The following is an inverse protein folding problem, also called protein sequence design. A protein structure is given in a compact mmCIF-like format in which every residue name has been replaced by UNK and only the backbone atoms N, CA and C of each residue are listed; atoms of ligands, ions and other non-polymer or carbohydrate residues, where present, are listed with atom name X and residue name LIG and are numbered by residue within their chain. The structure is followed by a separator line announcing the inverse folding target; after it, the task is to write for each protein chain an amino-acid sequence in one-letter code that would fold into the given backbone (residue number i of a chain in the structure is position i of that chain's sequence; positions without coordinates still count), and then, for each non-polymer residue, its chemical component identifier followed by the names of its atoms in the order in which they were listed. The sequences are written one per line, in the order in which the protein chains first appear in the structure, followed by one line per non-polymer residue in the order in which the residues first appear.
data_IF_122645453517
#
_entry.id   IF_122645453517
#
_cell.length_a   1.000
_cell.length_b   1.000
_cell.length_c   1.000
_cell.angle_alpha   90.00
_cell.angle_beta   90.00
_cell.angle_gamma   90.00
#
_symmetry.space_group_name_H-M   'P 1'
#
loop_
_entity.id
_entity.type
_entity.pdbx_description
1 polymer ?
#
# COMPACT_ATOMS: atom_id res chain seq x y z
N UNK A 1 -5.77 0.38 27.12
CA UNK A 1 -4.82 -0.42 26.07
C UNK A 1 -3.64 0.72 26.36
N UNK A 2 -2.65 0.13 26.29
CA UNK A 2 -1.08 1.16 26.45
C UNK A 2 -0.18 2.11 24.99
N UNK A 3 -0.11 2.76 25.17
CA UNK A 3 0.36 3.64 24.22
C UNK A 3 1.49 2.72 23.81
N UNK A 4 1.46 2.37 22.42
CA UNK A 4 2.87 1.87 21.79
C UNK A 4 4.15 2.59 22.39
N UNK A 5 5.01 2.04 23.15
CA UNK A 5 6.00 3.23 23.31
C UNK A 5 6.69 3.50 22.20
N UNK A 6 7.60 4.59 22.46
CA UNK A 6 8.14 4.99 21.12
C UNK A 6 9.42 4.32 20.99
N UNK A 7 9.93 3.65 22.24
CA UNK A 7 11.07 2.37 21.99
C UNK A 7 10.77 0.98 20.86
N UNK A 8 8.95 0.89 20.77
CA UNK A 8 8.91 -0.17 19.89
C UNK A 8 8.98 0.41 18.13
N UNK A 9 8.65 1.62 18.52
CA UNK A 9 8.40 1.99 16.79
C UNK A 9 10.35 2.42 16.54
N UNK A 10 11.06 2.69 17.10
CA UNK A 10 12.66 3.21 16.80
C UNK A 10 13.23 1.24 16.58
N UNK A 11 12.51 0.50 17.56
CA UNK A 11 12.95 -0.83 17.50
C UNK A 11 12.16 -1.16 15.69
N UNK A 12 11.05 -1.24 15.44
CA UNK A 12 10.00 -1.48 14.46
C UNK A 12 11.01 -0.95 13.42
N UNK A 13 11.27 -0.10 12.91
CA UNK A 13 12.25 1.08 11.61
C UNK A 13 13.76 0.43 12.35
N UNK A 14 13.96 0.04 12.89
CA UNK A 14 15.68 -0.52 13.20
C UNK A 14 15.34 -1.70 12.58
N UNK A 15 14.71 -2.69 12.67
CA UNK A 15 14.21 -4.13 12.33
C UNK A 15 14.15 -4.16 10.65
N UNK A 16 13.13 -3.03 10.49
CA UNK A 16 13.03 -2.68 9.08
C UNK A 16 13.96 -2.44 8.17
N UNK A 17 15.43 -1.77 8.64
CA UNK A 17 16.48 -0.97 8.23
C UNK A 17 16.11 0.31 7.44
N UNK A 18 15.01 1.22 8.48
CA UNK A 18 14.59 2.31 8.09
C UNK A 18 15.22 3.25 9.01
N UNK A 19 15.72 4.96 8.95
CA UNK A 19 15.90 5.34 9.18
C UNK A 19 14.91 5.51 10.69
N UNK A 20 15.85 5.78 11.73
CA UNK A 20 14.80 6.00 13.01
C UNK A 20 14.39 7.62 13.40
N UNK A 21 14.98 8.48 12.57
CA UNK A 21 15.08 9.87 12.47
C UNK A 21 14.23 10.53 11.56
N UNK A 22 13.90 12.05 11.57
CA UNK A 22 12.97 12.27 11.05
C UNK A 22 11.70 12.23 10.48
N UNK A 23 10.95 11.58 11.38
CA UNK A 23 9.36 11.23 11.39
C UNK A 23 8.65 11.62 12.06
N UNK A 24 7.39 12.14 11.51
CA UNK A 24 6.33 12.95 12.57
C UNK A 24 5.10 12.00 12.10
N UNK A 25 5.10 11.74 13.43
CA UNK A 25 3.89 11.34 14.19
C UNK A 25 2.48 11.69 14.06
N UNK A 26 1.63 10.99 13.04
CA UNK A 26 0.17 12.76 12.76
C UNK A 26 -0.63 11.45 13.23
N UNK A 27 -1.56 11.66 14.09
CA UNK A 27 -2.87 11.91 14.42
C UNK A 27 -4.12 12.20 13.60
N UNK A 28 -4.88 10.97 13.18
CA UNK A 28 -5.89 11.81 12.36
C UNK A 28 -7.09 11.57 12.93
N UNK A 29 -7.80 12.25 13.62
CA UNK A 29 -9.43 12.19 14.19
C UNK A 29 -10.01 11.85 13.09
N UNK A 30 -11.22 11.01 13.90
CA UNK A 30 -12.63 10.74 13.37
C UNK A 30 -13.47 12.08 12.80
N UNK A 31 -14.11 11.54 11.81
CA UNK A 31 -15.57 12.46 11.53
C UNK A 31 -15.86 13.79 12.57
N UNK A 32 -16.45 12.39 13.59
CA UNK A 32 -16.74 12.37 15.02
C UNK A 32 -16.07 12.92 15.91
N UNK A 33 -15.12 13.53 16.28
CA UNK A 33 -13.95 14.18 16.89
C UNK A 33 -14.66 13.47 18.61
N UNK A 34 -14.31 12.51 19.15
CA UNK A 34 -14.16 12.54 20.79
C UNK A 34 -13.05 12.82 21.27
N UNK A 35 -13.16 14.05 22.34
CA UNK A 35 -11.81 14.34 23.28
C UNK A 35 -11.76 13.66 24.30
N UNK A 36 -12.50 13.02 24.82
CA UNK A 36 -12.08 11.68 26.23
C UNK A 36 -11.49 10.86 25.33
N UNK A 37 -11.86 10.19 23.86
CA UNK A 37 -11.22 9.07 23.67
C UNK A 37 -9.50 9.28 22.29
N UNK A 38 -8.96 8.25 22.42
CA UNK A 38 -7.30 8.32 21.86
C UNK A 38 -8.01 8.62 20.16
N UNK A 39 -6.95 9.09 19.56
CA UNK A 39 -7.39 9.28 17.64
C UNK A 39 -7.40 7.85 17.31
N UNK A 40 -8.22 7.59 16.31
CA UNK A 40 -7.94 6.11 15.63
C UNK A 40 -7.44 6.08 15.22
N UNK A 41 -6.80 6.76 14.35
CA UNK A 41 -5.84 6.40 13.60
C UNK A 41 -4.36 7.30 13.48
N UNK A 42 -3.32 6.64 13.48
CA UNK A 42 -1.56 6.98 13.67
C UNK A 42 -1.10 6.88 12.32
N UNK A 43 -0.19 7.82 11.81
CA UNK A 43 1.09 7.30 10.84
C UNK A 43 2.17 8.00 10.97
N UNK A 44 3.09 7.78 10.30
CA UNK A 44 3.98 8.64 9.84
C UNK A 44 4.64 8.47 9.00
N UNK A 45 5.05 10.14 8.82
CA UNK A 45 5.50 10.75 7.55
C UNK A 45 6.91 11.16 7.86
N UNK A 46 7.83 10.92 7.00
CA UNK A 46 9.08 11.41 6.96
C UNK A 46 9.38 13.09 6.56
N UNK A 47 9.65 13.96 7.36
CA UNK A 47 10.03 15.14 7.40
C UNK A 47 9.94 16.25 6.05
N UNK A 48 10.60 15.12 5.14
CA UNK A 48 10.85 15.01 3.49
C UNK A 48 10.47 15.07 2.23
N UNK A 49 8.48 14.32 3.24
CA UNK A 49 7.80 13.40 1.84
C UNK A 49 8.30 12.41 1.69
N UNK A 50 9.40 11.94 1.72
CA UNK A 50 10.00 10.77 1.21
C UNK A 50 9.57 8.99 1.17
N UNK A 51 9.10 8.92 2.86
CA UNK A 51 8.11 8.06 3.15
C UNK A 51 6.75 7.95 3.77
N UNK A 52 6.09 7.52 3.42
CA UNK A 52 4.45 7.07 4.42
C UNK A 52 4.93 5.95 5.20
N UNK A 53 4.45 5.87 6.41
CA UNK A 53 4.57 4.63 7.24
C UNK A 53 2.80 4.51 7.86
N UNK A 54 2.38 3.62 7.39
CA UNK A 54 0.95 2.96 7.75
C UNK A 54 1.55 2.22 9.21
N UNK A 55 1.11 2.50 10.56
CA UNK A 55 1.44 1.84 11.86
C UNK A 55 0.23 1.33 12.40
N UNK A 56 -1.33 2.10 12.26
CA UNK A 56 -1.75 2.32 13.27
C UNK A 56 -3.73 2.08 12.67
N UNK A 57 -3.98 1.38 12.11
CA UNK A 57 -5.07 1.75 11.76
C UNK A 57 -6.33 0.97 12.20
N UNK A 58 -6.55 1.27 13.40
CA UNK A 58 -7.85 0.35 14.32
C UNK A 58 -9.25 1.10 13.97
N UNK A 59 -9.86 1.07 12.94
CA UNK A 59 -11.23 1.26 12.26
C UNK A 59 -12.02 0.74 13.81
N UNK A 60 -11.91 -0.48 14.37
CA UNK A 60 -12.27 -1.06 15.86
C UNK A 60 -12.30 -0.04 16.45
N UNK A 61 -11.39 1.37 16.67
CA UNK A 61 -11.46 2.01 18.19
C UNK A 61 -12.31 3.25 17.34
N UNK A 62 -12.28 3.54 16.09
CA UNK A 62 -12.98 4.38 15.07
C UNK A 62 -14.77 4.73 15.86
N UNK A 63 -15.22 5.10 16.65
CA UNK A 63 -16.83 4.86 16.90
C UNK A 63 -17.64 5.47 15.86
N UNK A 64 -17.05 6.08 14.45
CA UNK A 64 -17.98 6.32 13.37
C UNK A 64 -18.71 5.47 12.63
N UNK A 65 -20.08 5.20 12.35
CA UNK A 65 -20.42 4.56 11.46
C UNK A 65 -19.78 4.31 10.18
N UNK A 66 -19.80 3.17 9.62
CA UNK A 66 -19.12 2.59 8.35
C UNK A 66 -18.56 3.76 7.16
N UNK A 67 -20.38 4.03 6.91
CA UNK A 67 -20.64 5.14 5.81
C UNK A 67 -20.24 6.65 5.82
N UNK A 68 -20.33 6.80 7.25
CA UNK A 68 -19.62 7.85 7.43
C UNK A 68 -17.85 8.37 8.17
N UNK A 69 -17.11 6.98 8.20
CA UNK A 69 -15.90 7.01 8.74
C UNK A 69 -14.98 7.11 7.09
N UNK A 70 -14.24 8.21 7.72
CA UNK A 70 -13.13 8.05 6.72
C UNK A 70 -12.52 7.26 5.70
N UNK A 71 -12.21 7.33 4.24
CA UNK A 71 -11.27 6.27 3.61
C UNK A 71 -10.21 6.37 4.25
N UNK A 72 -9.76 4.93 3.81
CA UNK A 72 -7.91 5.05 4.27
C UNK A 72 -7.39 5.56 3.89
N UNK A 73 -7.19 5.79 2.49
CA UNK A 73 -6.86 6.84 1.55
C UNK A 73 -7.01 8.29 1.63
N UNK A 74 -8.12 8.64 2.69
CA UNK A 74 -8.10 10.23 3.07
C UNK A 74 -7.29 10.30 4.33
N UNK A 75 -7.30 9.23 5.30
CA UNK A 75 -6.40 8.88 6.25
C UNK A 75 -5.28 9.61 5.88
N UNK A 76 -4.63 8.66 5.03
CA UNK A 76 -3.38 8.73 4.62
C UNK A 76 -2.86 9.94 3.89
N UNK A 77 -3.61 10.73 3.48
CA UNK A 77 -3.95 11.84 2.53
C UNK A 77 -3.67 12.84 3.81
N UNK A 78 -4.74 13.21 4.35
CA UNK A 78 -4.62 14.01 5.70
C UNK A 78 -3.47 14.34 6.41
N UNK A 79 -2.67 12.65 6.44
CA UNK A 79 -1.85 12.74 7.06
C UNK A 79 -0.46 13.13 6.77
N UNK A 80 -0.48 12.89 5.85
CA UNK A 80 0.87 13.77 5.01
C UNK A 80 0.20 14.98 4.73
N UNK A 81 -0.81 15.90 4.53
CA UNK A 81 -1.07 16.89 5.12
C UNK A 81 -0.51 18.02 5.99
N UNK A 82 -0.58 17.20 6.77
CA UNK A 82 -0.41 17.31 8.41
C UNK A 82 1.15 17.62 8.71
N UNK A 83 1.61 16.14 8.18
CA UNK A 83 3.34 16.57 8.33
C UNK A 83 3.78 17.77 7.56
N UNK A 84 3.85 17.78 6.19
CA UNK A 84 4.58 18.77 5.27
C UNK A 84 3.84 19.87 5.38
N UNK A 85 2.74 20.28 5.68
CA UNK A 85 2.39 22.38 5.84
C UNK A 85 1.85 22.91 7.39
N UNK A 86 3.12 23.10 7.88
CA UNK A 86 2.87 24.18 8.47
C UNK A 86 3.07 25.67 7.68
N UNK A 87 3.71 25.53 6.78
CA UNK A 87 4.13 27.25 6.30
C UNK A 87 4.41 27.20 4.27
N UNK A 88 3.93 25.88 3.74
CA UNK A 88 4.01 26.43 2.29
C UNK A 88 2.80 25.73 1.45
N UNK A 89 2.53 26.23 0.33
CA UNK A 89 1.29 25.82 -0.42
C UNK A 89 1.43 23.77 -0.92
N UNK A 90 0.29 23.54 -1.10
CA UNK A 90 0.22 22.30 -1.19
C UNK A 90 0.93 20.75 -0.98
N UNK A 91 0.50 19.82 -0.22
CA UNK A 91 0.92 19.23 0.26
C UNK A 91 1.99 18.44 -0.39
N UNK A 92 2.77 18.35 -1.86
CA UNK A 92 3.16 17.53 -3.22
C UNK A 92 4.14 16.82 -2.44
N UNK A 93 4.05 15.51 -2.76
CA UNK A 93 5.73 14.89 -2.18
C UNK A 93 6.13 14.46 -3.23
N UNK A 94 6.24 14.89 -3.92
CA UNK A 94 7.80 14.83 -5.29
C UNK A 94 8.85 14.17 -4.33
N UNK A 95 9.47 13.80 -3.18
CA UNK A 95 10.33 13.11 -2.73
C UNK A 95 9.90 11.79 -1.90
N UNK A 96 8.82 11.39 -2.85
CA UNK A 96 7.57 10.02 -1.94
C UNK A 96 9.03 8.98 -2.82
N UNK A 97 9.18 7.85 -1.94
CA UNK A 97 9.86 6.42 -2.84
C UNK A 97 9.05 5.15 -2.06
N UNK A 98 8.05 5.13 -1.22
CA UNK A 98 7.69 4.03 -0.62
C UNK A 98 7.10 4.38 0.18
N UNK A 99 5.74 3.22 0.37
CA UNK A 99 4.43 3.49 1.57
C UNK A 99 5.06 2.21 2.13
N UNK A 100 4.99 2.16 3.21
CA UNK A 100 5.21 1.17 4.27
C UNK A 100 4.39 0.43 4.92
N UNK A 101 3.41 -0.37 4.91
CA UNK A 101 3.04 -1.87 5.81
C UNK A 101 4.11 -2.26 6.88
N UNK A 102 3.32 -1.98 8.36
CA UNK A 102 4.72 -2.12 8.87
C UNK A 102 4.07 -3.16 10.20
N UNK A 103 4.23 -3.64 10.72
CA UNK A 103 3.99 -4.61 11.82
C UNK A 103 2.45 -5.28 11.43
N UNK A 104 2.32 -5.71 10.58
CA UNK A 104 1.03 -6.57 9.97
C UNK A 104 0.32 -7.49 10.51
N UNK A 105 -1.14 -6.84 11.47
CA UNK A 105 -1.86 -7.33 12.62
C UNK A 105 -1.86 -9.16 12.27
N UNK A 106 -2.04 -9.61 13.41
CA UNK A 106 -2.09 -11.74 13.39
C UNK A 106 -3.28 -12.23 12.33
N UNK A 107 -4.87 -11.13 12.76
CA UNK A 107 -5.70 -11.54 12.23
C UNK A 107 -6.07 -11.24 10.94
N UNK A 108 -5.05 -10.28 10.18
CA UNK A 108 -4.98 -10.16 8.51
C UNK A 108 -3.84 -11.96 7.93
N UNK A 109 -5.26 -12.55 8.03
CA UNK A 109 -4.50 -13.85 7.74
C UNK A 109 -4.47 -13.57 6.35
N UNK A 110 -4.94 -13.58 5.41
CA UNK A 110 -5.12 -13.12 3.94
C UNK A 110 -3.49 -12.59 3.73
N UNK A 111 -3.12 -11.51 4.29
CA UNK A 111 -1.90 -11.11 3.46
C UNK A 111 -0.62 -11.36 4.29
N UNK A 112 -0.88 -12.65 5.62
CA UNK A 112 -0.07 -13.25 5.89
C UNK A 112 0.39 -14.70 5.45
N UNK A 113 -0.82 -15.57 4.46
CA UNK A 113 -0.37 -16.30 3.54
C UNK A 113 0.07 -16.01 2.11
N UNK A 114 -0.34 -14.90 1.71
CA UNK A 114 0.40 -14.73 0.53
C UNK A 114 2.11 -14.32 1.04
N UNK A 115 2.48 -13.75 1.94
CA UNK A 115 3.93 -13.14 1.92
C UNK A 115 4.21 -14.64 2.66
N UNK A 116 3.60 -15.59 2.95
CA UNK A 116 4.01 -17.38 3.00
C UNK A 116 4.74 -17.61 1.98
N UNK A 117 3.36 -17.63 0.78
CA UNK A 117 3.61 -18.35 -0.18
C UNK A 117 4.77 -17.75 -0.99
N UNK A 118 5.13 -16.49 -1.35
CA UNK A 118 6.13 -15.52 -1.55
C UNK A 118 7.65 -16.03 -1.49
N UNK A 119 7.39 -16.55 0.38
CA UNK A 119 9.17 -16.96 0.75
C UNK A 119 9.60 -17.96 0.60
N UNK A 120 7.80 -18.97 0.17
CA UNK A 120 8.53 -20.47 -0.41
C UNK A 120 9.02 -19.99 -1.62
N UNK A 121 8.29 -19.49 -2.73
CA UNK A 121 8.90 -18.74 -4.21
C UNK A 121 10.05 -18.86 -4.42
N UNK A 122 10.05 -17.44 -3.42
CA UNK A 122 11.61 -16.85 -3.29
C UNK A 122 12.64 -17.86 -2.88
N UNK A 123 12.27 -18.88 -2.21
CA UNK A 123 13.21 -19.69 -1.02
C UNK A 123 13.92 -18.70 0.20
N UNK A 124 13.11 -17.74 0.01
CA UNK A 124 14.21 -16.72 1.07
C UNK A 124 13.92 -17.01 2.82
N UNK A 125 15.19 -17.63 3.17
CA UNK A 125 15.53 -18.30 4.51
C UNK A 125 15.77 -16.99 5.74
N UNK A 126 15.20 -16.17 5.49
CA UNK A 126 15.58 -14.93 6.70
C UNK A 126 15.67 -13.63 6.24
N UNK A 127 16.14 -13.40 4.97
CA UNK A 127 16.15 -11.98 4.26
C UNK A 127 15.17 -11.12 3.72
N UNK A 128 15.35 -9.85 3.44
CA UNK A 128 14.02 -9.42 2.25
C UNK A 128 14.59 -10.01 1.13
N UNK A 129 13.40 -9.51 0.79
CA UNK A 129 13.10 -9.88 -0.61
C UNK A 129 12.36 -9.29 -1.45
N UNK A 130 12.67 -8.62 -2.77
CA UNK A 130 11.96 -8.44 -4.04
C UNK A 130 11.06 -8.80 -4.72
N UNK A 131 9.62 -8.45 -4.73
CA UNK A 131 8.50 -8.72 -5.49
C UNK A 131 8.56 -7.79 -7.02
N UNK A 132 7.82 -8.22 -7.67
CA UNK A 132 8.12 -8.10 -9.34
C UNK A 132 6.85 -7.88 -9.70
N UNK A 133 5.86 -6.68 -10.18
CA UNK A 133 4.91 -7.56 -11.61
C UNK A 133 5.04 -8.57 -12.32
N UNK A 134 6.40 -8.69 -13.15
CA UNK A 134 7.30 -9.28 -13.92
C UNK A 134 7.30 -10.41 -13.83
N UNK A 135 7.87 -10.85 -12.32
CA UNK A 135 8.43 -12.19 -11.88
C UNK A 135 7.17 -12.92 -11.09
N UNK A 136 6.75 -12.23 -10.21
CA UNK A 136 5.91 -12.74 -9.07
C UNK A 136 3.65 -12.62 -9.47
N UNK A 137 3.59 -13.89 -9.70
CA UNK A 137 2.16 -13.74 -9.86
C UNK A 137 1.74 -13.79 -9.09
N UNK A 138 1.86 -13.67 -7.89
CA UNK A 138 1.26 -13.02 -6.23
C UNK A 138 1.11 -11.41 -6.22
N UNK A 139 2.08 -10.69 -6.96
CA UNK A 139 2.58 -9.17 -7.00
C UNK A 139 1.24 -8.75 -6.58
N UNK A 140 -0.08 -8.91 -7.32
CA UNK A 140 -1.11 -8.39 -7.89
C UNK A 140 -1.70 -8.83 -6.76
N UNK A 141 -1.72 -9.77 -6.15
CA UNK A 141 -2.77 -10.38 -4.39
C UNK A 141 -2.25 -9.58 -3.40
N UNK A 142 -1.01 -9.57 -3.62
CA UNK A 142 -0.08 -8.45 -2.01
C UNK A 142 -0.77 -7.16 -2.12
N UNK A 143 -0.95 -6.84 -3.64
CA UNK A 143 -1.74 -5.44 -3.76
C UNK A 143 -2.71 -5.53 -3.37
N UNK A 144 -3.63 -6.45 -3.62
CA UNK A 144 -5.21 -6.35 -3.38
C UNK A 144 -5.58 -6.88 -1.89
N UNK A 145 -4.22 -7.31 -1.11
CA UNK A 145 -4.66 -7.57 0.43
C UNK A 145 -4.96 -6.08 0.76
N UNK A 146 -5.05 -6.80 2.07
CA UNK A 146 -6.02 -5.33 2.83
C UNK A 146 -4.66 -4.35 3.14
N UNK A 147 -5.55 -3.61 3.12
CA UNK A 147 -4.79 -1.89 2.79
C UNK A 147 -3.93 -2.08 1.56
N UNK A 148 -3.59 -2.59 0.80
CA UNK A 148 -2.70 -2.85 -0.22
C UNK A 148 -3.65 -2.44 -1.73
N UNK A 149 -4.78 -2.43 -1.72
CA UNK A 149 -5.71 -1.79 -2.43
C UNK A 149 -5.84 -0.18 -1.89
N UNK A 150 -6.00 -0.08 -0.54
CA UNK A 150 -6.19 0.84 -0.26
C UNK A 150 -4.85 2.25 -1.04
N UNK A 151 -3.84 1.34 -0.80
CA UNK A 151 -1.77 2.21 -1.30
C UNK A 151 -2.26 2.64 -2.58
N UNK A 152 -3.45 0.99 -3.53
CA UNK A 152 -3.04 1.90 -4.88
C UNK A 152 -4.45 2.74 -5.31
N UNK A 153 -5.70 3.08 -4.30
CA UNK A 153 -6.56 3.54 -4.24
C UNK A 153 -5.97 5.02 -4.08
N UNK A 154 -5.11 5.26 -3.11
CA UNK A 154 -4.18 6.26 -2.79
C UNK A 154 -3.67 7.25 -3.52
N UNK A 155 -2.80 6.13 -4.60
CA UNK A 155 -2.23 7.12 -5.89
C UNK A 155 -3.10 7.21 -7.05
N UNK A 156 -4.51 7.14 -6.98
CA UNK A 156 -5.30 7.63 -8.05
C UNK A 156 -5.78 8.55 -7.55
N UNK A 157 -6.65 7.83 -6.39
CA UNK A 157 -7.51 9.55 -5.61
C UNK A 157 -6.39 10.78 -5.64
N UNK A 158 -5.59 10.32 -5.18
CA UNK A 158 -4.34 11.56 -4.77
C UNK A 158 -3.12 11.70 -5.60
N UNK A 159 -3.60 11.27 -6.98
CA UNK A 159 -1.97 10.82 -7.97
C UNK A 159 -1.63 12.26 -7.72
N UNK A 160 -1.78 13.65 -7.73
CA UNK A 160 -1.29 15.41 -8.03
C UNK A 160 -0.19 15.28 -6.66
N UNK A 161 -0.76 14.61 -5.58
CA UNK A 161 0.34 14.83 -4.10
C UNK A 161 1.02 13.94 -3.98
N UNK A 162 0.92 12.89 -4.83
CA UNK A 162 2.05 11.79 -4.94
C UNK A 162 2.65 12.34 -6.48
N UNK A 163 2.84 12.92 -6.69
CA UNK A 163 3.58 13.42 -8.25
C UNK A 163 3.34 12.53 -9.15
N UNK A 164 2.23 11.94 -9.56
CA UNK A 164 1.91 10.88 -10.35
C UNK A 164 3.21 9.79 -10.79
N UNK A 165 3.11 9.21 -9.30
CA UNK A 165 4.13 7.72 -8.77
C UNK A 165 3.21 6.52 -9.13
N UNK A 166 3.95 5.59 -9.35
CA UNK A 166 3.07 4.01 -9.36
C UNK A 166 3.62 2.63 -9.00
N UNK A 167 3.09 2.11 -8.39
CA UNK A 167 4.36 0.98 -7.82
C UNK A 167 4.67 0.08 -8.78
N UNK A 168 5.96 0.22 -8.31
CA UNK A 168 6.84 -1.02 -9.58
C UNK A 168 7.26 -2.40 -9.10
N UNK A 169 7.78 -2.07 -7.71
CA UNK A 169 8.16 -3.18 -6.58
C UNK A 169 7.15 -3.33 -5.29
N UNK A 170 7.58 -4.44 -4.35
CA UNK A 170 7.26 -4.50 -3.14
C UNK A 170 8.54 -5.22 -2.32
N UNK A 171 9.04 -4.95 -1.39
CA UNK A 171 10.08 -5.66 -0.72
C UNK A 171 9.29 -5.71 0.78
N UNK A 172 9.27 -7.01 0.67
CA UNK A 172 8.90 -7.87 1.95
C UNK A 172 10.26 -8.14 2.87
N UNK A 173 10.31 -7.99 4.33
CA UNK A 173 10.85 -8.17 5.10
C UNK A 173 11.04 -9.13 6.31
N UNK A 174 11.90 -9.59 6.73
CA UNK A 174 11.98 -11.05 7.26
C UNK A 174 11.16 -10.56 8.88
N UNK A 175 10.80 -11.24 9.37
CA UNK A 175 10.27 -11.29 10.75
C UNK A 175 11.87 -11.67 11.52
N UNK A 176 12.50 -10.46 11.88
CA UNK A 176 13.83 -10.95 12.14
C UNK A 176 14.59 -11.80 13.67
N UNK A 177 13.47 -11.48 14.74
CA UNK A 177 13.66 -12.59 15.93
C UNK A 177 12.21 -12.63 16.49
N UNK A 178 11.77 -13.93 17.08
CA UNK A 178 9.88 -13.64 18.16
C UNK A 178 8.99 -13.45 17.58
N UNK A 179 7.94 -13.13 18.27
CA UNK A 179 6.26 -13.13 17.94
C UNK A 179 6.49 -11.71 17.04
N UNK A 180 7.24 -11.32 16.08
CA UNK A 180 7.54 -10.19 15.40
C UNK A 180 5.83 -10.40 13.77
N UNK A 181 5.96 -9.11 13.43
CA UNK A 181 5.08 -9.55 12.31
C UNK A 181 5.63 -8.93 11.04
N UNK A 182 4.97 -9.44 9.89
CA UNK A 182 6.48 -9.40 8.75
C UNK A 182 5.65 -7.68 8.29
N UNK A 183 6.50 -7.05 7.78
CA UNK A 183 6.46 -5.93 7.47
C UNK A 183 6.75 -5.80 5.81
N UNK A 184 6.43 -4.92 5.13
CA UNK A 184 6.52 -4.50 3.54
C UNK A 184 6.21 -3.04 3.06
N UNK A 185 7.14 -3.11 2.39
CA UNK A 185 6.39 -1.59 1.35
C UNK A 185 6.29 -1.87 0.05
N UNK A 186 5.26 -0.72 -0.24
CA UNK A 186 5.44 -0.30 -2.02
C UNK A 186 6.90 0.54 -2.50
N UNK A 187 8.27 0.07 -3.53
CA UNK A 187 8.24 1.00 -4.19
C UNK A 187 7.55 1.69 -4.96
N UNK A 188 7.74 3.26 -5.20
CA UNK A 188 6.82 4.37 -5.91
C UNK A 188 7.95 4.53 -6.73
N UNK A 189 7.61 4.77 -7.74
CA UNK A 189 8.80 5.65 -9.27
C UNK A 189 7.47 5.93 -9.91
N UNK A 190 8.03 7.80 -10.66
CA UNK A 190 7.62 8.26 -11.53
C UNK A 190 6.72 7.23 -12.57
N UNK A 191 5.25 7.59 -13.27
CA UNK A 191 4.96 7.05 -14.06
C UNK A 191 5.90 7.33 -15.32
N UNK A 192 6.59 6.91 -16.13
CA UNK A 192 7.35 6.75 -17.24
C UNK A 192 6.66 7.45 -18.20
N UNK A 193 6.80 8.42 -18.41
CA UNK A 193 5.88 8.99 -19.56
C UNK A 193 5.82 8.30 -20.56
N UNK A 194 4.64 7.25 -20.89
CA UNK A 194 4.45 6.97 -22.11
C UNK A 194 4.46 7.65 -23.12
N UNK A 195 5.39 7.88 -24.16
CA UNK A 195 5.47 8.02 -25.66
C UNK A 195 4.05 7.72 -25.92
N UNK A 196 3.13 8.62 -26.51
CA UNK A 196 1.61 7.54 -26.44
C UNK A 196 1.49 6.70 -27.06
N UNK A 197 1.04 5.41 -26.91
CA UNK A 197 0.79 4.48 -27.59
C UNK A 197 0.19 4.72 -29.29
N UNK A 198 0.98 4.98 -30.11
CA UNK A 198 0.01 4.69 -31.49
C UNK A 198 -0.89 4.18 -31.21
N UNK A 199 -2.18 4.40 -31.86
CA UNK A 199 -3.40 4.15 -31.87
C UNK A 199 -3.56 2.23 -31.99
N UNK A 200 -3.18 1.29 -31.17
CA UNK A 200 -3.64 0.38 -31.07
C UNK A 200 -5.08 0.17 -30.56
N UNK A 201 -5.89 0.39 -31.46
CA UNK A 201 -7.51 0.05 -31.22
C UNK A 201 -7.53 -1.16 -30.40
N UNK A 202 -7.94 -0.87 -29.18
CA UNK A 202 -7.83 -2.11 -28.23
C UNK A 202 -9.19 -2.75 -28.54
N UNK A 203 -9.54 -3.91 -28.81
CA UNK A 203 -11.24 -4.46 -29.31
C UNK A 203 -12.01 -4.27 -28.45
N UNK A 204 -13.27 -3.72 -28.28
CA UNK A 204 -14.29 -3.44 -27.23
C UNK A 204 -14.43 -4.82 -26.54
N UNK A 205 -14.40 -5.56 -25.28
CA UNK A 205 -14.64 -6.40 -24.77
C UNK A 205 -16.22 -7.32 -25.49
N UNK A 206 -16.84 -6.48 -26.35
CA UNK A 206 -18.12 -7.31 -27.73
C UNK A 206 -17.60 -7.94 -28.52
N UNK A 207 -16.23 -7.21 -29.45
CA UNK A 207 -15.34 -7.95 -29.99
C UNK A 207 -14.42 -9.07 -29.77
N UNK A 208 -14.43 -8.97 -29.19
CA UNK A 208 -13.33 -10.08 -28.37
C UNK A 208 -14.15 -11.58 -27.67
N UNK A 209 -15.34 -11.16 -27.77
CA UNK A 209 -16.91 -11.84 -27.43
C UNK A 209 -16.89 -12.45 -28.46
N UNK A 210 -17.13 -12.06 -29.72
CA UNK A 210 -17.33 -12.16 -30.82
C UNK A 210 -16.29 -13.44 -31.80
N UNK A 211 -15.42 -12.64 -31.37
CA UNK A 211 -14.26 -13.42 -31.92
C UNK A 211 -13.91 -15.08 -31.03
N UNK A 212 -13.62 -14.86 -29.95
CA UNK A 212 -13.86 -16.65 -29.06
C UNK A 212 -14.95 -17.36 -29.92
N UNK A 213 -16.40 -16.57 -29.74
CA UNK A 213 -17.50 -17.58 -30.52
C UNK A 213 -16.84 -18.13 -31.96
N UNK A 214 -16.18 -17.28 -32.96
CA UNK A 214 -15.94 -17.73 -34.14
C UNK A 214 -15.22 -18.68 -33.98
N UNK A 215 -14.03 -18.55 -33.28
CA UNK A 215 -13.08 -19.56 -33.30
C UNK A 215 -13.39 -20.76 -32.59
N UNK A 216 -14.19 -20.87 -31.78
CA UNK A 216 -15.11 -21.73 -31.34
C UNK A 216 -15.83 -22.33 -31.92
N UNK A 217 -16.47 -22.23 -33.13
CA UNK A 217 -17.42 -22.58 -34.53
C UNK A 217 -16.51 -23.41 -35.47
N UNK A 218 -14.93 -22.65 -35.69
CA UNK A 218 -14.34 -23.05 -36.97
C UNK A 218 -13.74 -24.95 -36.44
N UNK A 219 -13.73 -24.26 -35.16
CA UNK A 219 -13.05 -26.28 -34.73
C UNK A 219 -13.83 -27.28 -34.68
N UNK A 220 -15.39 -27.16 -35.15
CA UNK A 220 -16.31 -28.28 -35.00
C UNK A 220 -16.23 -28.50 -36.40
N UNK A 221 -16.65 -27.20 -37.16
CA UNK A 221 -16.34 -28.10 -38.66
C UNK A 221 -14.86 -28.69 -39.74
N UNK A 222 -13.92 -29.29 -38.71
CA UNK A 222 -12.42 -29.86 -39.27
C UNK A 222 -12.44 -31.00 -38.82
N UNK A 223 -13.69 -31.65 -38.44
CA UNK A 223 -13.68 -33.05 -37.94
C UNK A 223 -14.63 -33.58 -38.27
N UNK A 224 -14.76 -34.06 -39.95
CA UNK A 224 -15.64 -34.48 -40.66
C UNK A 224 -14.79 -34.92 -42.03
#
# INVERSE_FOLDING_TARGET
MAQVPTSTIEMTLKDNNEPTNGYILVDVDSTTPNPQKKTPYSNYVHKDGRVLMCLYNYKKDDPTPKEQALRWTDIMAASCVQAISPSTRLPILDGITSIWRINIARDNTQTHKIIDMLRRIHKSTGGPFEITPAADDLFFALLESDHGRGVASLLIDYSWMFSFKTITSAIVFPVLSGPGLPSFYWRLEPVAERLPPELVSSPSKKQARKHRKAMSRASIDSST
#
